data_IF_308042289996
#
_entry.id   IF_308042289996
#
_cell.length_a   1.000
_cell.length_b   1.000
_cell.length_c   1.000
_cell.angle_alpha   90.00
_cell.angle_beta   90.00
_cell.angle_gamma   90.00
#
_symmetry.space_group_name_H-M   'P 1'
#
loop_
_entity.id
_entity.type
_entity.pdbx_description
1 polymer ?
#
# COMPACT_ATOMS: atom_id res chain seq x y z
N UNK A 1 36.58 3.33 4.93
CA UNK A 1 35.66 4.33 5.29
C UNK A 1 34.61 3.41 5.63
N UNK A 2 33.58 4.09 6.59
CA UNK A 2 32.30 3.09 7.65
C UNK A 2 31.37 3.42 6.40
N UNK A 3 30.68 1.84 5.99
CA UNK A 3 29.28 2.71 4.99
C UNK A 3 27.70 2.03 5.66
N UNK A 4 27.06 2.61 5.45
CA UNK A 4 25.57 2.06 6.15
C UNK A 4 25.52 0.53 6.25
N UNK A 5 25.81 -0.67 5.63
CA UNK A 5 25.77 -1.83 5.18
C UNK A 5 26.39 -2.24 6.24
N UNK A 6 27.54 -1.20 6.76
CA UNK A 6 28.48 -2.19 7.79
C UNK A 6 27.87 -2.00 9.13
N UNK A 7 26.51 -1.34 9.15
CA UNK A 7 25.66 -1.14 10.51
C UNK A 7 24.08 -2.32 10.38
N UNK A 8 24.46 -3.58 10.39
CA UNK A 8 23.41 -4.22 9.84
C UNK A 8 22.22 -4.27 10.96
N UNK A 9 20.81 -4.29 10.56
CA UNK A 9 19.57 -4.23 11.18
C UNK A 9 19.38 -5.66 11.20
N UNK A 10 18.95 -6.36 12.59
CA UNK A 10 18.46 -7.93 12.90
C UNK A 10 16.61 -7.55 13.09
N UNK A 11 16.10 -8.25 12.48
CA UNK A 11 15.07 -8.62 12.56
C UNK A 11 14.21 -9.80 12.34
N UNK A 12 14.05 -10.67 13.65
CA UNK A 12 14.07 -11.80 13.68
C UNK A 12 14.83 -12.47 13.03
N UNK A 13 14.50 -13.35 12.46
CA UNK A 13 15.47 -13.85 11.12
C UNK A 13 16.49 -13.65 10.19
N UNK A 14 15.74 -11.67 9.77
CA UNK A 14 16.32 -11.24 8.59
C UNK A 14 17.59 -9.99 8.95
N UNK A 15 18.18 -10.04 8.20
CA UNK A 15 19.47 -9.10 8.07
C UNK A 15 19.26 -8.15 6.98
N UNK A 16 19.19 -6.90 7.49
CA UNK A 16 18.92 -5.72 6.34
C UNK A 16 19.63 -4.74 6.88
N UNK A 17 19.88 -3.88 5.46
CA UNK A 17 20.21 -2.75 5.37
C UNK A 17 19.44 -1.71 6.57
N UNK A 18 20.08 -0.93 7.26
CA UNK A 18 19.48 -0.16 8.41
C UNK A 18 18.23 1.06 7.51
N UNK A 19 17.94 0.80 6.64
CA UNK A 19 16.73 1.55 5.87
C UNK A 19 16.14 1.30 5.48
N UNK A 20 14.97 1.86 5.96
CA UNK A 20 13.31 2.10 6.26
C UNK A 20 12.89 3.00 5.59
N UNK A 21 12.10 2.65 4.32
CA UNK A 21 11.09 3.90 3.58
C UNK A 21 9.78 3.75 3.71
N UNK A 22 9.74 4.97 4.60
CA UNK A 22 7.96 5.17 5.28
C UNK A 22 7.02 5.69 4.58
N UNK A 23 5.89 4.83 4.94
CA UNK A 23 4.75 4.94 4.59
C UNK A 23 3.54 6.19 4.34
N UNK A 24 3.27 6.69 3.41
CA UNK A 24 2.34 8.22 3.28
C UNK A 24 1.38 7.63 2.33
N UNK A 25 0.86 8.51 3.07
CA UNK A 25 -1.10 7.93 2.42
C UNK A 25 -1.25 7.64 1.12
N UNK A 26 -1.92 8.36 0.42
CA UNK A 26 -2.80 7.61 -0.85
C UNK A 26 -1.62 7.86 -2.11
N UNK A 27 -1.04 6.89 -2.41
CA UNK A 27 -0.29 6.47 -3.54
C UNK A 27 1.53 7.07 -3.43
N UNK A 28 1.90 7.66 -2.54
CA UNK A 28 3.01 8.24 -1.92
C UNK A 28 4.36 7.46 -1.76
N UNK A 29 3.31 6.03 -0.51
CA UNK A 29 4.13 4.76 -0.79
C UNK A 29 3.82 3.92 -1.82
N UNK A 30 4.26 4.46 -2.88
CA UNK A 30 4.09 3.74 -4.27
C UNK A 30 5.03 1.81 -4.07
N UNK A 31 4.28 1.06 -4.44
CA UNK A 31 5.10 -0.31 -4.22
C UNK A 31 6.55 0.05 -5.37
N UNK A 32 6.61 0.42 -6.13
CA UNK A 32 8.07 0.24 -6.64
C UNK A 32 8.59 1.08 -6.32
N UNK A 33 8.91 2.19 -5.61
CA UNK A 33 9.76 2.38 -4.57
C UNK A 33 9.89 1.55 -3.13
N UNK A 34 9.18 0.82 -2.97
CA UNK A 34 9.37 -0.12 -1.75
C UNK A 34 10.13 -0.89 -2.16
N UNK A 35 9.84 -1.80 -3.72
CA UNK A 35 10.01 -2.87 -3.89
C UNK A 35 12.38 -2.61 -4.98
N UNK A 36 12.25 -1.28 -4.46
CA UNK A 36 13.60 -1.03 -4.89
C UNK A 36 15.14 -0.93 -3.43
N UNK A 37 13.52 -0.55 -2.55
CA UNK A 37 14.35 -0.34 -1.08
C UNK A 37 14.43 -2.18 -0.74
N UNK A 38 13.33 -3.04 -1.10
CA UNK A 38 13.68 -4.15 -0.64
C UNK A 38 14.57 -4.83 -1.50
N UNK A 39 14.98 -4.55 -2.92
CA UNK A 39 16.07 -5.46 -3.54
C UNK A 39 17.41 -4.90 -3.07
N UNK A 40 17.12 -3.91 -2.55
CA UNK A 40 18.67 -2.87 -1.83
C UNK A 40 18.81 -3.56 -0.61
N UNK A 41 17.95 -4.69 -0.12
CA UNK A 41 18.02 -5.44 1.49
C UNK A 41 17.83 -4.26 2.34
N UNK A 42 17.01 -3.46 2.45
CA UNK A 42 16.59 -2.46 3.11
C UNK A 42 14.79 -3.24 3.29
N UNK A 43 14.10 -1.99 3.95
CA UNK A 43 12.61 -2.44 4.52
C UNK A 43 11.49 -1.18 3.07
N UNK A 44 10.46 -1.49 2.25
CA UNK A 44 10.02 -0.89 1.64
C UNK A 44 8.34 -0.79 2.59
N UNK A 45 8.10 0.21 2.30
CA UNK A 45 6.07 0.40 3.16
C UNK A 45 5.42 0.37 2.17
N UNK A 46 3.88 -0.42 1.73
CA UNK A 46 3.22 0.32 0.93
C UNK A 46 2.35 0.66 1.91
N UNK A 47 1.12 1.19 1.00
CA UNK A 47 0.05 1.78 2.33
C UNK A 47 -1.18 0.97 1.22
N UNK A 48 -2.43 1.11 2.79
CA UNK A 48 -4.06 0.61 1.75
C UNK A 48 -4.61 1.95 1.99
N UNK A 49 -4.14 3.02 2.29
CA UNK A 49 -4.82 4.06 2.29
C UNK A 49 -5.29 4.91 0.44
N UNK A 50 -7.31 4.56 0.77
CA UNK A 50 -7.71 4.74 -0.63
C UNK A 50 -7.29 3.56 -1.53
N UNK A 51 -6.83 2.34 -1.45
CA UNK A 51 -6.78 0.95 -1.84
C UNK A 51 -7.71 0.83 -3.32
N UNK A 52 -8.59 1.12 -3.01
CA UNK A 52 -9.87 1.04 -3.84
C UNK A 52 -9.17 2.13 -5.31
N UNK A 53 -8.97 3.49 -4.86
CA UNK A 53 -8.17 4.20 -5.60
C UNK A 53 -7.47 3.90 -6.71
N UNK A 54 -5.98 3.20 -5.57
CA UNK A 54 -4.69 2.99 -5.94
C UNK A 54 -5.29 1.39 -6.88
N UNK A 55 -5.68 0.91 -6.88
CA UNK A 55 -6.17 0.06 -7.87
C UNK A 55 -6.92 0.38 -9.24
N UNK A 56 -7.75 1.34 -9.26
CA UNK A 56 -8.79 2.11 -10.32
C UNK A 56 -7.24 2.60 -11.59
N UNK A 57 -6.19 3.01 -10.55
CA UNK A 57 -5.04 3.42 -11.42
C UNK A 57 -3.84 2.23 -11.88
N UNK A 58 -3.72 1.46 -11.29
CA UNK A 58 -2.95 0.45 -11.41
C UNK A 58 -3.32 -1.07 -12.17
N UNK A 59 -4.52 -1.22 -11.56
CA UNK A 59 -5.27 -2.73 -12.57
C UNK A 59 -6.20 -2.34 -13.37
N UNK A 60 -6.58 -1.09 -13.40
CA UNK A 60 -7.97 -0.83 -14.63
C UNK A 60 -8.78 -1.14 -13.63
N UNK A 61 -9.31 -1.29 -12.55
CA UNK A 61 -10.31 -1.47 -11.56
C UNK A 61 -11.48 -0.38 -11.54
N UNK A 62 -12.75 -0.78 -11.34
CA UNK A 62 -13.76 0.75 -11.69
C UNK A 62 -14.07 0.64 -9.96
N UNK A 63 -13.60 0.66 -9.26
CA UNK A 63 -14.43 0.34 -7.73
C UNK A 63 -15.15 2.12 -7.06
N UNK A 64 -13.79 2.58 -7.24
CA UNK A 64 -14.47 4.08 -6.80
C UNK A 64 -15.52 4.70 -7.60
N UNK A 65 -14.99 4.38 -9.15
CA UNK A 65 -15.97 5.16 -10.03
C UNK A 65 -17.90 4.56 -9.72
N UNK A 66 -17.84 2.95 -9.66
CA UNK A 66 -19.08 2.19 -9.39
C UNK A 66 -19.76 2.22 -8.02
N UNK A 67 -18.78 2.85 -7.16
CA UNK A 67 -18.95 3.74 -6.08
C UNK A 67 -19.75 5.01 -6.06
N UNK A 68 -19.13 5.52 -6.83
CA UNK A 68 -19.32 7.10 -7.15
C UNK A 68 -20.67 6.95 -7.92
N UNK A 69 -20.84 6.37 -9.04
CA UNK A 69 -22.71 5.78 -9.22
C UNK A 69 -23.25 5.32 -8.78
N UNK A 70 -23.28 4.43 -8.07
CA UNK A 70 -23.98 4.20 -6.94
C UNK A 70 -24.73 4.74 -5.89
N UNK A 71 -23.88 5.83 -5.32
CA UNK A 71 -23.92 7.29 -4.23
C UNK A 71 -24.11 8.51 -5.18
N UNK A 72 -24.16 8.74 -6.15
CA UNK A 72 -24.65 9.80 -7.22
C UNK A 72 -25.56 10.61 -6.48
N UNK A 73 -26.68 10.39 -5.83
CA UNK A 73 -27.64 11.05 -5.37
C UNK A 73 -27.11 11.51 -4.30
N UNK A 74 -26.14 11.23 -3.53
CA UNK A 74 -25.59 11.86 -2.12
C UNK A 74 -24.61 12.48 -1.96
N UNK A 75 -23.43 13.04 -3.68
CA UNK A 75 -22.19 13.57 -3.76
C UNK A 75 -22.54 14.92 -3.22
N UNK A 76 -23.94 15.74 -3.11
CA UNK A 76 -24.20 16.93 -3.01
C UNK A 76 -24.22 17.44 -1.19
N UNK A 77 -24.96 16.09 -0.57
CA UNK A 77 -25.27 15.96 0.53
C UNK A 77 -24.03 16.32 1.57
N UNK A 78 -24.47 16.82 2.81
CA UNK A 78 -23.43 16.92 3.94
C UNK A 78 -23.12 15.68 4.64
N UNK A 79 -24.78 15.07 4.81
CA UNK A 79 -24.67 14.07 5.44
C UNK A 79 -24.25 12.71 4.40
N UNK A 80 -22.72 12.17 4.96
CA UNK A 80 -22.04 10.67 4.37
C UNK A 80 -22.62 9.44 4.88
N UNK A 81 -23.36 9.28 5.81
CA UNK A 81 -23.64 8.18 6.54
C UNK A 81 -24.03 7.33 5.93
N UNK A 82 -24.74 7.20 4.73
CA UNK A 82 -25.55 6.34 3.99
C UNK A 82 -23.96 5.74 3.10
N UNK A 83 -23.03 6.58 2.44
CA UNK A 83 -22.01 5.98 2.37
C UNK A 83 -20.93 4.75 2.26
N UNK A 84 -21.23 3.97 2.73
CA UNK A 84 -20.34 3.01 3.23
C UNK A 84 -19.09 2.11 2.51
N UNK A 85 -18.20 1.48 2.80
CA UNK A 85 -17.57 0.87 2.08
C UNK A 85 -17.88 -0.46 2.08
N UNK A 86 -17.56 -1.48 0.46
CA UNK A 86 -17.79 -2.36 0.58
C UNK A 86 -16.67 -3.24 0.86
N UNK A 87 -16.83 -3.83 1.78
CA UNK A 87 -16.13 -5.00 2.46
C UNK A 87 -15.02 -5.81 1.68
N UNK A 88 -15.64 -6.19 0.77
CA UNK A 88 -15.53 -7.18 -0.26
C UNK A 88 -14.56 -6.91 -1.27
N UNK A 89 -15.19 -5.37 -1.82
CA UNK A 89 -14.22 -4.44 -2.58
C UNK A 89 -12.95 -4.11 -2.01
N UNK A 90 -13.06 -3.72 -0.64
CA UNK A 90 -11.94 -3.23 -0.03
C UNK A 90 -10.97 -4.56 0.23
N UNK A 91 -11.55 -6.01 0.99
CA UNK A 91 -10.49 -7.18 0.87
C UNK A 91 -9.69 -7.77 -0.80
N UNK A 92 -10.65 -6.94 -1.79
CA UNK A 92 -10.23 -7.54 -3.01
C UNK A 92 -8.99 -6.82 -3.44
N UNK A 93 -9.56 -5.20 -3.61
CA UNK A 93 -8.63 -4.33 -3.68
C UNK A 93 -6.92 -4.73 -2.99
N UNK A 94 -7.25 -4.98 -1.69
CA UNK A 94 -6.18 -5.01 -0.87
C UNK A 94 -5.04 -6.10 -1.11
N UNK A 95 -6.37 -6.98 -1.42
CA UNK A 95 -5.21 -8.83 -1.84
C UNK A 95 -4.71 -8.36 -3.46
N UNK A 96 -5.19 -7.54 -4.25
CA UNK A 96 -4.57 -7.53 -4.86
C UNK A 96 -3.28 -6.37 -5.02
N UNK A 97 -3.26 -5.53 -4.22
CA UNK A 97 -2.24 -4.60 -4.09
C UNK A 97 -0.84 -4.90 -3.56
N UNK A 98 -1.49 -5.84 -2.47
CA UNK A 98 -0.76 -6.61 -1.62
C UNK A 98 -0.29 -8.15 -2.41
N UNK A 99 -0.85 -8.57 -3.26
CA UNK A 99 -0.31 -9.92 -4.12
C UNK A 99 0.81 -9.10 -5.29
N UNK A 100 0.52 -8.35 -6.01
CA UNK A 100 1.31 -8.02 -6.78
C UNK A 100 2.58 -7.38 -6.39
N UNK A 101 2.51 -6.63 -5.58
CA UNK A 101 3.84 -6.20 -4.72
C UNK A 101 4.70 -7.30 -4.56
N UNK A 102 4.00 -8.34 -3.66
CA UNK A 102 5.02 -9.34 -3.37
C UNK A 102 5.09 -10.22 -4.53
N UNK A 103 4.51 -10.27 -5.60
CA UNK A 103 5.34 -11.29 -6.59
C UNK A 103 6.02 -9.87 -7.05
N UNK A 104 6.47 -9.09 -6.83
CA UNK A 104 7.19 -8.32 -7.90
C UNK A 104 8.57 -8.26 -6.90
N UNK A 105 8.53 -8.46 -5.84
CA UNK A 105 9.78 -8.45 -4.42
C UNK A 105 11.18 -9.22 -4.52
N UNK A 106 11.93 -8.65 -5.30
CA UNK A 106 13.19 -9.22 -5.78
C UNK A 106 14.15 -8.92 -4.44
N UNK A 107 14.92 -9.66 -3.78
CA UNK A 107 16.43 -9.34 -2.86
C UNK A 107 15.83 -9.30 -1.56
N UNK A 108 16.78 -9.02 -0.38
CA UNK A 108 16.24 -9.77 1.06
C UNK A 108 16.14 -9.00 1.54
N UNK A 109 15.66 -8.05 0.81
CA UNK A 109 14.68 -6.72 1.94
C UNK A 109 13.17 -7.02 1.94
N UNK A 110 12.44 -6.44 3.00
CA UNK A 110 11.60 -7.01 3.17
C UNK A 110 10.18 -5.65 2.93
N UNK A 111 8.82 -6.25 2.75
CA UNK A 111 7.61 -4.88 2.38
C UNK A 111 7.01 -5.10 4.03
N UNK A 112 6.50 -3.71 4.04
CA UNK A 112 5.81 -3.64 5.01
C UNK A 112 4.40 -2.81 4.75
N UNK A 113 3.20 -2.87 5.24
CA UNK A 113 2.14 -2.41 5.27
C UNK A 113 2.07 -1.67 5.94
N UNK A 114 1.56 -0.21 5.65
CA UNK A 114 0.43 0.71 6.89
C UNK A 114 -0.69 0.84 6.74
N UNK A 115 -1.21 0.29 7.37
CA UNK A 115 -2.79 -0.10 7.58
C UNK A 115 -3.31 1.24 8.00
N UNK A 116 -4.37 1.60 7.78
CA UNK A 116 -5.15 3.05 7.92
C UNK A 116 -6.50 2.01 8.66
N UNK A 117 -6.86 3.27 9.28
CA UNK A 117 -8.81 3.07 10.33
C UNK A 117 -9.91 3.16 8.77
N UNK A 118 -10.62 2.47 8.75
CA UNK A 118 -11.38 2.33 7.85
C UNK A 118 -12.45 2.82 8.37
N UNK A 119 -12.70 4.15 8.52
CA UNK A 119 -14.22 4.99 9.34
C UNK A 119 -14.88 5.67 7.97
#
# INVERSE_FOLDING_TARGET
MKRVDDFRLTLGKHELVPIIIGGMGVDISAAELSLVAARLGGIGHISDAMVPTVSDRRFKTKYVKDKLQQYKFNVANSDKSVVQFDMGVLAEATARHVSATMEAKQGPGLIFINCMEKL
#
